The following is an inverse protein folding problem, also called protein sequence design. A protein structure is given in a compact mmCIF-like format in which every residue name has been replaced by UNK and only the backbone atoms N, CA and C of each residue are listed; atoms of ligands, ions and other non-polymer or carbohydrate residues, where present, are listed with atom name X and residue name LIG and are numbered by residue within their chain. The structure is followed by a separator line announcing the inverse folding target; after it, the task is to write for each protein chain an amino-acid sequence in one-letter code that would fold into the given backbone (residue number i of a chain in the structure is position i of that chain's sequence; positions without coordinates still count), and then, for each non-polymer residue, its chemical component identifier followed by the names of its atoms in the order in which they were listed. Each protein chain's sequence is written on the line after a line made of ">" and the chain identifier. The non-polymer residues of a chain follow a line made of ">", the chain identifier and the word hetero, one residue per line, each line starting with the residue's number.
data_IF_842001729008
#
_entry.id   IF_842001729008
#
_cell.length_a   1.000
_cell.length_b   1.000
_cell.length_c   1.000
_cell.angle_alpha   90.00
_cell.angle_beta   90.00
_cell.angle_gamma   90.00
#
_symmetry.space_group_name_H-M   'P 1'
#
loop_
_entity.id
_entity.type
_entity.pdbx_description
1 polymer ?
#
# COMPACT_ATOMS: atom_id res chain seq x y z
N UNK A 1 -10.36 -14.37 -11.77
CA UNK A 1 -10.76 -12.63 -11.79
C UNK A 1 -9.63 -11.66 -11.80
N UNK A 2 -9.43 -11.01 -12.83
CA UNK A 2 -7.86 -10.17 -12.56
C UNK A 2 -8.69 -9.06 -12.21
N UNK A 3 -8.11 -9.31 -10.92
CA UNK A 3 -7.94 -7.88 -9.22
C UNK A 3 -7.06 -6.87 -9.55
N UNK A 4 -6.09 -7.26 -10.75
CA UNK A 4 -5.32 -5.85 -11.23
C UNK A 4 -6.15 -5.44 -12.27
N UNK A 5 -5.91 -3.84 -12.78
CA UNK A 5 -6.79 -3.42 -13.90
C UNK A 5 -5.06 -2.23 -14.34
N UNK A 6 -4.83 -1.86 -15.39
CA UNK A 6 -4.38 -0.91 -16.22
C UNK A 6 -4.90 -0.12 -16.77
N UNK A 7 -4.86 1.06 -16.44
CA UNK A 7 -5.41 2.56 -16.53
C UNK A 7 -4.51 3.12 -16.90
N UNK A 8 -4.46 3.85 -18.18
CA UNK A 8 -3.23 5.15 -18.52
C UNK A 8 -2.11 4.58 -18.29
N UNK A 9 -1.65 3.01 -18.27
CA UNK A 9 -0.07 3.22 -17.88
C UNK A 9 0.01 2.54 -16.47
N UNK A 10 -0.88 3.23 -16.03
CA UNK A 10 -0.94 2.70 -13.95
C UNK A 10 -1.67 1.72 -13.64
N UNK A 11 -1.16 0.37 -12.69
CA UNK A 11 -1.77 -0.39 -12.48
C UNK A 11 -2.23 -0.23 -11.01
N UNK A 12 -3.81 -0.50 -10.69
CA UNK A 12 -4.44 -0.86 -9.56
C UNK A 12 -4.94 -2.13 -9.15
N UNK A 13 -5.04 -2.11 -8.25
CA UNK A 13 -6.09 -3.35 -7.49
C UNK A 13 -7.02 -2.56 -7.49
N UNK A 14 -8.00 -3.82 -7.48
CA UNK A 14 -9.25 -3.66 -7.35
C UNK A 14 -9.61 -4.64 -6.43
N UNK A 15 -10.73 -3.78 -5.58
CA UNK A 15 -12.03 -4.14 -4.58
C UNK A 15 -13.53 -3.89 -4.26
N UNK A 16 -14.23 -4.30 -4.93
CA UNK A 16 -15.46 -3.51 -4.75
C UNK A 16 -15.92 -2.36 -5.66
N UNK A 17 -15.58 -1.09 -5.40
CA UNK A 17 -15.66 0.01 -5.58
C UNK A 17 -14.72 0.75 -5.05
N UNK A 18 -13.68 0.22 -4.49
CA UNK A 18 -12.49 1.47 -4.07
C UNK A 18 -11.45 0.34 -5.14
N UNK A 19 -10.38 1.23 -5.52
CA UNK A 19 -9.89 0.91 -6.23
C UNK A 19 -7.95 1.16 -5.51
N UNK A 20 -7.16 0.79 -5.64
CA UNK A 20 -5.75 0.80 -4.97
C UNK A 20 -4.88 1.06 -5.60
N UNK A 21 -4.49 2.67 -5.80
CA UNK A 21 -3.62 3.09 -7.20
C UNK A 21 -2.57 2.29 -6.87
N UNK A 22 -1.33 1.98 -8.07
CA UNK A 22 -0.19 2.38 -8.19
C UNK A 22 0.72 2.28 -6.95
N UNK A 23 0.87 1.17 -6.45
CA UNK A 23 2.81 1.49 -5.60
C UNK A 23 3.55 1.78 -6.18
N UNK A 24 4.30 2.69 -5.72
CA UNK A 24 5.55 3.32 -6.45
C UNK A 24 6.21 2.45 -7.78
N UNK A 25 6.39 3.12 -8.66
CA UNK A 25 7.16 2.03 -10.02
C UNK A 25 8.60 1.02 -9.18
N UNK A 26 9.26 1.18 -7.97
CA UNK A 26 10.09 0.31 -7.71
C UNK A 26 9.67 -0.74 -6.93
N UNK A 27 8.20 -0.66 -6.84
CA UNK A 27 7.37 -1.71 -5.94
C UNK A 27 6.21 -2.35 -6.98
N UNK A 28 5.82 -1.81 -8.22
CA UNK A 28 4.91 -2.30 -8.93
C UNK A 28 4.42 -3.65 -9.49
N UNK A 29 6.08 -4.25 -9.71
CA UNK A 29 6.24 -5.21 -9.79
C UNK A 29 5.49 -6.62 -8.72
N UNK A 30 5.94 -6.21 -7.14
CA UNK A 30 4.46 -6.53 -6.16
C UNK A 30 3.16 -7.21 -6.53
N UNK A 31 2.68 -6.61 -7.90
CA UNK A 31 1.21 -6.52 -7.56
C UNK A 31 1.02 -7.41 -8.29
N UNK A 32 1.81 -8.27 -9.56
CA UNK A 32 2.25 -9.49 -9.88
C UNK A 32 1.55 -10.92 -9.03
N UNK A 33 2.28 -10.47 -7.88
CA UNK A 33 1.79 -11.16 -6.96
C UNK A 33 0.45 -11.47 -6.08
N UNK A 34 0.07 -12.55 -6.45
CA UNK A 34 -1.10 -12.77 -5.91
C UNK A 34 -1.18 -12.83 -4.32
N UNK A 35 -0.14 -13.09 -3.65
CA UNK A 35 -0.24 -12.95 -2.43
C UNK A 35 0.29 -11.80 -1.76
N UNK A 36 0.97 -10.85 -3.02
CA UNK A 36 0.44 -9.34 -2.23
C UNK A 36 -0.95 -8.82 -2.42
N UNK A 37 -1.43 -9.27 -3.65
CA UNK A 37 -3.00 -8.92 -4.26
C UNK A 37 -4.03 -8.58 -2.22
N UNK A 38 -3.66 -10.48 -2.32
CA UNK A 38 -4.74 -10.77 -0.69
C UNK A 38 -3.99 -9.93 0.18
N UNK A 39 -3.15 -9.89 0.75
CA UNK A 39 -2.47 -8.95 2.02
C UNK A 39 -2.96 -7.33 1.69
N UNK A 40 -2.86 -6.66 0.62
CA UNK A 40 -3.36 -5.32 0.30
C UNK A 40 -4.67 -5.35 1.12
N UNK A 41 -5.59 -6.03 -0.24
CA UNK A 41 -7.28 -6.24 0.08
C UNK A 41 -7.65 -6.59 1.78
N UNK A 42 -6.71 -7.27 2.55
CA UNK A 42 -6.92 -7.81 4.11
C UNK A 42 -6.63 -6.66 4.65
N UNK A 43 -4.88 -6.44 4.56
CA UNK A 43 -5.02 -4.82 5.48
C UNK A 43 -6.19 -3.75 5.42
N UNK A 44 -6.48 -3.19 4.24
CA UNK A 44 -7.57 -2.51 3.85
C UNK A 44 -8.59 -2.77 4.27
N UNK A 45 -9.22 -4.51 4.71
CA UNK A 45 -10.68 -4.70 5.58
C UNK A 45 -10.29 -4.80 6.71
N UNK A 46 -9.14 -4.83 7.78
CA UNK A 46 -9.12 -4.69 8.89
C UNK A 46 -8.42 -3.43 8.87
N UNK A 47 -7.96 -2.47 8.72
CA UNK A 47 -7.13 -1.58 9.43
C UNK A 47 -8.29 -0.28 8.59
N UNK A 48 -8.96 -0.13 7.48
CA UNK A 48 -9.82 0.55 6.73
C UNK A 48 -11.34 0.85 7.38
N UNK A 49 -11.89 -0.49 7.10
CA UNK A 49 -13.36 -1.08 6.66
C UNK A 49 -13.77 -1.09 7.96
N UNK A 50 -12.60 -2.01 9.25
CA UNK A 50 -13.26 -2.36 10.54
C UNK A 50 -12.71 -1.38 11.63
N UNK A 51 -11.69 -0.88 11.15
CA UNK A 51 -11.28 0.33 12.53
C UNK A 51 -11.50 1.66 12.20
N UNK A 52 -12.08 2.10 10.78
CA UNK A 52 -12.03 3.63 9.74
C UNK A 52 -11.36 4.10 10.25
N UNK A 53 -9.61 3.10 9.68
CA UNK A 53 -8.30 3.71 9.64
C UNK A 53 -8.80 4.71 8.45
N UNK A 54 -7.51 5.86 8.15
CA UNK A 54 -7.74 6.96 7.11
C UNK A 54 -6.70 6.20 6.09
N UNK A 55 -5.96 5.31 6.12
CA UNK A 55 -4.88 4.42 5.63
C UNK A 55 -4.21 3.14 6.17
N UNK A 56 -3.48 2.27 4.99
CA UNK A 56 -3.26 1.32 6.22
C UNK A 56 -1.80 0.85 5.57
N UNK A 57 -1.27 -0.39 6.58
CA UNK A 57 0.19 -0.75 6.05
C UNK A 57 -0.04 -2.60 5.33
N UNK A 58 1.08 -2.40 4.35
CA UNK A 58 1.45 -3.88 4.20
C UNK A 58 2.27 -4.25 4.36
N UNK A 59 3.02 -5.40 4.73
CA UNK A 59 4.83 -6.09 4.93
C UNK A 59 4.55 -7.19 4.01
N UNK A 60 5.88 -6.75 2.59
CA UNK A 60 5.66 -8.04 1.68
C UNK A 60 7.48 -8.08 1.38
N UNK A 61 7.97 -9.55 0.97
CA UNK A 61 9.43 -9.36 0.72
C UNK A 61 10.24 -8.25 0.80
N UNK A 62 10.41 -7.40 2.89
CA UNK A 62 11.37 -6.95 2.98
C UNK A 62 10.65 -5.31 2.61
N UNK A 63 9.66 -5.41 1.80
CA UNK A 63 8.81 -3.83 1.94
C UNK A 63 7.97 -3.69 2.75
N UNK A 64 7.81 -2.56 3.35
CA UNK A 64 7.09 -1.61 4.83
C UNK A 64 6.29 -1.00 3.29
N UNK A 65 5.17 -1.17 2.83
CA UNK A 65 4.23 -0.28 1.66
C UNK A 65 2.97 0.01 2.62
N UNK A 66 3.19 1.14 2.55
CA UNK A 66 1.96 2.23 3.28
C UNK A 66 0.62 2.99 2.37
N UNK A 67 -0.23 2.79 1.94
CA UNK A 67 -1.67 3.19 1.54
C UNK A 67 -2.05 4.35 1.94
N UNK A 68 -2.16 5.20 1.82
CA UNK A 68 -2.84 6.44 1.94
C UNK A 68 -4.11 7.14 1.15
N UNK A 69 -5.00 7.48 1.97
CA UNK A 69 -5.99 8.67 0.56
C UNK A 69 -5.50 9.94 0.61
N UNK A 70 -4.70 10.61 -1.22
CA UNK A 70 -4.04 11.43 -1.38
C UNK A 70 -5.49 12.68 -0.47
N UNK A 71 -4.42 13.89 0.03
CA UNK A 71 -5.43 14.84 0.96
C UNK A 71 -6.16 15.95 0.04
N UNK A 72 -5.96 15.73 -1.52
CA UNK A 72 -6.60 16.46 -2.33
C UNK A 72 -8.12 15.79 -2.90
N UNK A 73 -8.31 14.73 -2.48
CA UNK A 73 -9.63 14.09 -3.35
C UNK A 73 -10.86 14.62 -2.06
N UNK A 74 -11.23 15.78 -2.17
CA UNK A 74 -12.31 15.65 -1.13
C UNK A 74 -13.55 14.90 -1.50
N UNK A 75 -13.88 14.15 -0.89
CA UNK A 75 -14.83 12.58 -0.80
C UNK A 75 -15.25 12.68 -2.09
N UNK A 76 -14.83 12.70 -3.46
CA UNK A 76 -15.58 12.52 -4.63
C UNK A 76 -14.96 10.98 -4.76
N UNK A 77 -15.85 9.79 -5.11
CA UNK A 77 -15.94 8.44 -5.53
C UNK A 77 -14.99 8.14 -6.82
N UNK A 78 -14.48 7.63 -6.80
CA UNK A 78 -13.33 6.48 -6.53
C UNK A 78 -12.52 7.02 -5.26
N UNK A 79 -12.79 6.23 -4.18
CA UNK A 79 -11.50 6.24 -3.31
C UNK A 79 -10.16 5.66 -3.65
N UNK A 80 -9.02 6.37 -3.86
CA UNK A 80 -8.11 5.74 -4.32
C UNK A 80 -6.83 6.09 -3.20
N UNK A 81 -6.43 4.94 -3.03
CA UNK A 81 -5.09 4.72 -1.49
C UNK A 81 -3.94 4.33 -2.79
N UNK A 82 -3.12 5.20 -2.48
CA UNK A 82 -1.58 5.35 -3.21
C UNK A 82 -0.61 4.60 -2.00
N UNK A 83 -0.28 3.47 -3.06
CA UNK A 83 0.76 3.25 -2.13
C UNK A 83 2.51 3.69 -2.29
N UNK A 84 3.05 3.52 -1.39
CA UNK A 84 4.41 4.22 -0.97
C UNK A 84 5.42 3.55 -0.23
N UNK A 85 6.65 3.35 -0.57
CA UNK A 85 7.27 2.38 0.10
C UNK A 85 7.97 3.24 1.70
N UNK A 86 7.55 2.89 3.02
CA UNK A 86 7.99 3.95 3.88
C UNK A 86 9.17 3.28 4.40
N UNK A 87 9.69 2.08 4.09
CA UNK A 87 11.47 1.36 4.26
C UNK A 87 11.42 0.18 3.02
N UNK A 88 12.39 0.28 2.79
CA UNK A 88 13.17 -1.38 2.40
C UNK A 88 13.94 -1.96 3.49
N UNK A 89 13.58 -3.18 4.03
CA UNK A 89 14.31 -3.48 4.85
C UNK A 89 15.27 -4.38 4.56
N UNK A 90 16.55 -3.47 3.98
CA UNK A 90 17.64 -3.93 3.29
C UNK A 90 18.46 -3.15 2.89
N UNK A 91 18.93 -2.66 3.78
CA UNK A 91 20.44 -1.84 3.89
C UNK A 91 20.83 -1.10 4.98
N UNK A 92 21.19 -1.30 6.12
CA UNK A 92 21.56 -0.11 7.34
C UNK A 92 21.14 -0.72 8.31
N UNK A 93 22.20 -1.43 9.13
CA UNK A 93 22.46 -0.67 10.55
C UNK A 93 22.56 0.15 10.80
N UNK A 94 21.53 0.97 11.54
CA UNK A 94 22.40 2.36 11.99
C UNK A 94 21.81 2.19 13.51
N UNK A 95 23.18 1.49 14.34
CA UNK A 95 23.24 2.28 15.64
C UNK A 95 22.35 3.22 16.69
N UNK A 96 21.48 3.24 17.10
CA UNK A 96 21.02 4.34 17.97
C UNK A 96 20.26 3.55 18.97
N UNK A 97 21.49 3.71 20.28
CA UNK A 97 21.43 4.36 21.49
C UNK A 97 22.15 3.34 22.52
N UNK A 98 23.48 4.38 22.29
CA UNK A 98 24.36 4.40 23.47
C UNK A 98 23.58 5.95 23.85
N UNK A 99 23.17 5.86 24.98
CA UNK A 99 22.65 6.85 25.83
C UNK A 99 23.87 6.63 26.98
N UNK A 100 24.90 8.00 26.66
CA UNK A 100 25.63 8.18 27.66
C UNK A 100 25.15 8.63 29.18
N UNK A 101 25.45 7.27 30.13
CA UNK A 101 25.44 7.28 31.72
C UNK A 101 26.24 7.13 32.26
#
# INVERSE_FOLDING_TARGET
>A
MNDVVTVRGRRYIRLNRITFAAVEPSVEWLMDEGRFVEKVKTAYRVQVECNHGWGFTVRHMGYRIRFELPNTTGYKLPRIFEGYVEEKLGTVQLSLLEVTG
#
